data_IF_548641252403
#
_entry.id   IF_548641252403
#
_cell.length_a   1.000
_cell.length_b   1.000
_cell.length_c   1.000
_cell.angle_alpha   90.00
_cell.angle_beta   90.00
_cell.angle_gamma   90.00
#
_symmetry.space_group_name_H-M   'P 1'
#
loop_
_entity.id
_entity.type
_entity.pdbx_description
1 polymer ?
#
# COMPACT_ATOMS: atom_id res chain seq x y z
N UNK A 1 28.94 2.63 9.54
CA UNK A 1 28.46 2.53 7.93
C UNK A 1 26.97 2.61 7.70
N UNK A 2 25.92 1.49 8.38
CA UNK A 2 24.82 1.81 8.33
C UNK A 2 24.08 3.53 8.66
N UNK A 3 24.47 4.05 9.66
CA UNK A 3 23.77 5.14 10.09
C UNK A 3 24.17 6.07 8.64
N UNK A 4 25.14 6.17 7.90
CA UNK A 4 25.29 7.05 6.77
C UNK A 4 24.31 7.00 5.26
N UNK A 5 24.14 5.68 5.39
CA UNK A 5 22.98 4.63 4.23
C UNK A 5 21.58 5.68 4.14
N UNK A 6 21.34 5.90 5.60
CA UNK A 6 19.81 6.09 5.83
C UNK A 6 20.15 7.83 5.81
N UNK A 7 20.74 8.48 6.14
CA UNK A 7 20.94 9.94 6.18
C UNK A 7 20.95 10.38 4.30
N UNK A 8 21.80 8.89 3.84
CA UNK A 8 21.48 9.39 2.00
C UNK A 8 20.05 9.34 1.31
N UNK A 9 19.83 8.21 1.81
CA UNK A 9 18.60 7.21 1.15
C UNK A 9 17.41 9.26 1.84
N UNK A 10 17.24 9.50 2.52
CA UNK A 10 16.36 10.73 3.26
C UNK A 10 16.88 11.86 2.31
N UNK A 11 18.29 11.79 2.32
CA UNK A 11 18.76 12.98 1.55
C UNK A 11 18.39 13.12 0.12
N UNK A 12 18.42 11.97 -0.40
CA UNK A 12 17.37 11.52 -2.26
C UNK A 12 16.02 11.45 -1.94
N UNK A 13 15.52 11.02 -1.19
CA UNK A 13 14.21 11.34 -0.77
C UNK A 13 13.30 12.85 -0.76
N UNK A 14 14.43 13.53 -0.06
CA UNK A 14 14.36 15.04 -0.08
C UNK A 14 14.44 15.88 -0.84
N UNK A 15 15.29 15.56 -1.98
CA UNK A 15 15.38 16.15 -3.07
C UNK A 15 13.98 15.75 -4.03
N UNK A 16 13.31 14.67 -4.19
CA UNK A 16 11.94 14.24 -4.86
C UNK A 16 10.98 15.64 -4.97
N UNK A 17 11.38 16.04 -6.22
CA UNK A 17 9.79 16.73 -6.12
C UNK A 17 10.17 18.13 -5.28
N UNK A 18 11.05 18.12 -4.54
CA UNK A 18 11.56 19.93 -3.80
C UNK A 18 11.74 21.25 -4.63
N UNK A 19 11.01 21.77 -4.27
CA UNK A 19 11.20 23.15 -5.05
C UNK A 19 11.74 24.37 -4.57
N UNK A 20 12.58 25.24 -4.70
CA UNK A 20 13.14 26.21 -4.06
C UNK A 20 12.16 27.21 -2.94
N UNK A 21 11.15 27.22 -3.83
CA UNK A 21 9.81 27.76 -2.99
C UNK A 21 9.05 27.28 -2.01
N UNK A 22 9.64 26.03 -1.48
CA UNK A 22 8.93 25.07 -0.77
C UNK A 22 9.05 25.80 0.76
N UNK A 23 8.69 25.89 1.35
CA UNK A 23 8.45 25.95 2.92
C UNK A 23 9.10 24.67 3.50
N UNK A 24 9.73 24.77 4.72
CA UNK A 24 10.08 23.56 5.47
C UNK A 24 9.02 22.66 6.12
N UNK A 25 8.04 22.96 6.05
CA UNK A 25 6.82 22.06 6.07
C UNK A 25 6.30 21.21 5.11
N UNK A 26 6.08 22.11 4.34
CA UNK A 26 5.69 21.54 2.78
C UNK A 26 6.83 20.66 2.35
N UNK A 27 8.28 20.79 2.23
CA UNK A 27 9.70 19.90 1.64
C UNK A 27 9.44 18.81 3.16
N UNK A 28 8.96 18.54 4.57
CA UNK A 28 8.88 17.39 5.46
C UNK A 28 7.66 16.66 4.58
N UNK A 29 6.54 17.10 4.51
CA UNK A 29 5.35 16.35 3.80
C UNK A 29 5.59 15.65 2.77
N UNK A 30 6.32 16.21 1.54
CA UNK A 30 6.68 15.55 0.31
C UNK A 30 7.90 14.78 0.60
N UNK A 31 8.98 14.73 2.04
CA UNK A 31 9.89 13.42 1.82
C UNK A 31 8.77 12.28 2.69
N UNK A 32 7.72 12.56 3.55
CA UNK A 32 6.84 11.59 4.73
C UNK A 32 6.21 10.80 3.21
N UNK A 33 5.73 11.66 2.62
CA UNK A 33 4.88 10.79 1.47
C UNK A 33 5.30 10.34 0.63
N UNK A 34 7.02 10.81 0.13
CA UNK A 34 7.57 10.00 -1.25
C UNK A 34 8.25 9.13 -0.61
N UNK A 35 8.75 8.70 0.64
CA UNK A 35 9.55 7.60 1.56
C UNK A 35 8.15 6.45 1.59
N UNK A 36 6.89 6.81 2.23
CA UNK A 36 5.75 5.82 1.88
C UNK A 36 5.88 5.39 0.45
N UNK A 37 5.98 6.12 -0.28
CA UNK A 37 5.50 5.36 -1.98
C UNK A 37 6.45 4.64 -2.27
N UNK A 38 7.69 5.15 -1.93
CA UNK A 38 8.58 4.05 -2.33
C UNK A 38 9.01 2.89 -1.79
N UNK A 39 8.61 2.69 0.23
CA UNK A 39 8.35 2.03 0.66
C UNK A 39 7.54 1.02 0.57
N UNK A 40 6.36 1.30 0.37
CA UNK A 40 4.90 0.64 -0.43
C UNK A 40 4.90 0.10 -1.47
N UNK A 41 5.90 0.88 -2.41
CA UNK A 41 6.20 0.20 -3.93
C UNK A 41 6.77 -1.05 -3.78
N UNK A 42 8.11 -0.80 -3.13
CA UNK A 42 8.82 -1.72 -2.80
C UNK A 42 8.30 -3.32 -2.03
N UNK A 43 7.13 -3.31 -1.26
CA UNK A 43 6.56 -3.95 -0.36
C UNK A 43 5.82 -4.33 -1.73
N UNK A 44 5.00 -4.16 -2.40
CA UNK A 44 4.50 -4.78 -3.69
C UNK A 44 5.08 -5.58 -4.58
N UNK A 45 6.36 -5.13 -4.75
CA UNK A 45 7.37 -6.53 -5.82
C UNK A 45 7.48 -7.40 -4.54
N UNK A 46 7.99 -7.38 -4.10
CA UNK A 46 8.45 -8.11 -2.75
C UNK A 46 7.02 -9.06 -2.44
N UNK A 47 6.01 -8.83 -2.53
CA UNK A 47 4.78 -9.29 -2.27
C UNK A 47 4.41 -10.20 -3.82
N UNK A 48 4.52 -9.79 -4.99
CA UNK A 48 4.18 -9.85 -6.32
C UNK A 48 5.25 -10.95 -6.69
N UNK A 49 6.70 -11.06 -6.64
CA UNK A 49 7.32 -12.52 -6.39
C UNK A 49 6.81 -13.13 -5.69
N UNK A 50 6.32 -13.41 -4.43
CA UNK A 50 6.25 -14.26 -3.37
C UNK A 50 4.96 -14.97 -3.92
N UNK A 51 4.42 -14.62 -4.51
CA UNK A 51 3.01 -15.29 -5.24
C UNK A 51 3.29 -15.71 -6.65
N UNK A 52 4.01 -15.26 -6.87
CA UNK A 52 4.46 -15.77 -8.15
C UNK A 52 5.56 -17.01 -8.09
N UNK A 53 5.81 -17.25 -7.19
CA UNK A 53 6.90 -17.80 -6.26
C UNK A 53 5.70 -19.31 -5.81
N UNK A 54 5.15 -19.12 -5.76
CA UNK A 54 3.63 -20.01 -5.19
C UNK A 54 2.82 -20.63 -6.83
N UNK A 55 3.37 -20.18 -8.18
CA UNK A 55 2.63 -20.03 -8.97
C UNK A 55 1.20 -19.36 -9.19
N UNK A 56 0.87 -18.59 -8.07
CA UNK A 56 -0.36 -17.46 -7.92
C UNK A 56 -0.31 -16.80 -8.91
N UNK A 57 -0.13 -16.71 -10.14
CA UNK A 57 0.47 -15.59 -11.11
C UNK A 57 -0.58 -14.00 -10.89
N UNK A 58 -2.13 -14.58 -11.38
CA UNK A 58 -3.00 -13.42 -10.81
C UNK A 58 -2.83 -12.29 -9.65
N UNK A 59 -2.55 -13.46 -8.46
CA UNK A 59 -2.35 -12.55 -7.19
C UNK A 59 -1.32 -11.64 -7.25
N UNK A 60 -0.06 -12.91 -7.74
CA UNK A 60 1.00 -11.76 -7.95
C UNK A 60 1.74 -10.85 -8.70
N UNK A 61 0.49 -10.91 -10.01
CA UNK A 61 0.85 -9.65 -10.93
C UNK A 61 0.03 -8.44 -10.08
N UNK A 62 -1.12 -8.81 -9.24
CA UNK A 62 -1.76 -7.28 -8.55
C UNK A 62 -0.82 -6.56 -7.85
N UNK A 63 0.15 -7.09 -6.65
CA UNK A 63 1.24 -6.28 -6.42
C UNK A 63 2.11 -5.59 -7.03
N UNK A 64 2.60 -5.98 -7.60
CA UNK A 64 3.76 -6.35 -8.65
C UNK A 64 3.30 -4.81 -9.82
N UNK A 65 1.81 -5.10 -10.27
CA UNK A 65 1.66 -3.86 -10.89
C UNK A 65 1.50 -2.58 -9.89
N UNK A 66 0.69 -3.34 -8.91
CA UNK A 66 0.95 -1.32 -8.12
C UNK A 66 2.27 -1.07 -7.59
N UNK A 67 3.01 -2.01 -7.61
CA UNK A 67 4.57 -1.12 -7.72
C UNK A 67 4.85 -0.36 -8.62
N UNK A 68 4.72 -0.70 -9.98
CA UNK A 68 4.81 -0.16 -10.84
C UNK A 68 4.58 1.10 -10.66
N UNK A 69 2.89 0.65 -10.68
CA UNK A 69 2.17 2.30 -10.67
C UNK A 69 2.60 3.12 -9.76
N UNK A 70 3.21 2.59 -8.30
CA UNK A 70 3.89 3.51 -7.34
C UNK A 70 4.54 4.26 -7.60
N UNK A 71 5.88 4.00 -8.41
CA UNK A 71 6.56 4.30 -8.71
C UNK A 71 6.45 4.64 -9.97
N UNK A 72 6.19 4.56 -10.89
CA UNK A 72 5.73 5.76 -12.45
C UNK A 72 5.11 6.89 -11.64
N UNK A 73 4.22 7.21 -10.12
CA UNK A 73 3.58 8.07 -9.94
C UNK A 73 4.82 8.58 -8.80
N UNK A 74 5.41 8.28 -8.18
CA UNK A 74 6.54 8.79 -8.07
C UNK A 74 7.80 9.81 -8.73
N UNK A 75 7.94 9.18 -9.68
CA UNK A 75 8.75 9.51 -10.90
C UNK A 75 7.83 10.94 -11.56
N UNK A 76 6.61 10.69 -11.74
CA UNK A 76 5.48 12.16 -11.99
C UNK A 76 5.58 12.85 -11.56
N UNK A 77 6.07 12.65 -9.81
CA UNK A 77 5.81 13.61 -8.85
C UNK A 77 7.33 14.45 -8.65
N UNK A 78 8.51 13.94 -9.18
CA UNK A 78 9.33 14.40 -9.03
C UNK A 78 9.68 15.37 -10.39
N UNK A 79 8.94 15.03 -11.49
CA UNK A 79 9.01 16.11 -12.86
C UNK A 79 7.92 16.84 -12.50
N UNK A 80 7.13 16.73 -12.06
CA UNK A 80 5.74 17.81 -11.46
C UNK A 80 5.80 18.36 -10.43
N UNK A 81 6.19 18.07 -9.31
CA UNK A 81 6.27 18.65 -8.35
C UNK A 81 5.02 18.39 -7.80
N UNK A 82 3.88 17.67 -8.08
CA UNK A 82 2.53 17.62 -7.66
C UNK A 82 1.95 16.80 -6.74
N UNK A 83 2.03 17.34 -5.67
CA UNK A 83 1.99 16.25 -4.16
C UNK A 83 0.53 16.06 -4.34
N UNK A 84 -0.53 16.39 -4.93
CA UNK A 84 -1.81 16.14 -4.73
C UNK A 84 -2.02 14.67 -5.48
N UNK A 85 -1.70 14.72 -6.46
CA UNK A 85 -1.80 13.65 -7.49
C UNK A 85 -0.92 12.21 -7.08
N UNK A 86 0.71 12.34 -6.37
CA UNK A 86 1.30 11.40 -5.79
C UNK A 86 0.82 10.40 -4.74
N UNK A 87 -0.15 11.62 -4.18
CA UNK A 87 -1.16 11.33 -2.52
C UNK A 87 -2.28 10.21 -2.86
N UNK A 88 -3.07 11.20 -4.14
CA UNK A 88 -4.54 10.81 -4.90
C UNK A 88 -4.26 9.11 -5.09
N UNK A 89 -3.04 9.14 -5.99
CA UNK A 89 -2.59 7.81 -6.67
C UNK A 89 -1.99 6.71 -5.25
N UNK A 90 -1.26 7.11 -4.16
CA UNK A 90 -0.93 6.47 -3.11
C UNK A 90 -2.17 5.85 -2.74
N UNK A 91 -2.88 6.62 -1.95
CA UNK A 91 -4.10 6.19 -1.17
C UNK A 91 -5.46 5.51 -1.87
N UNK A 92 -5.52 5.42 -3.19
CA UNK A 92 -6.01 4.36 -3.87
C UNK A 92 -5.52 3.14 -4.01
N UNK A 93 -4.56 3.08 -4.55
CA UNK A 93 -3.60 2.13 -4.94
C UNK A 93 -3.56 1.18 -3.59
N UNK A 94 -3.50 1.99 -2.10
CA UNK A 94 -3.02 1.00 -0.87
C UNK A 94 -4.25 0.82 -0.68
N UNK A 95 -5.51 1.20 -1.01
CA UNK A 95 -6.91 1.06 -0.58
C UNK A 95 -6.81 -0.15 -1.20
N UNK A 96 -6.80 -0.12 -2.72
CA UNK A 96 -7.38 -1.21 -3.10
C UNK A 96 -6.88 -2.39 -3.91
N UNK A 97 -5.60 -2.45 -3.62
CA UNK A 97 -4.41 -3.30 -3.87
C UNK A 97 -4.73 -4.68 -2.66
N UNK A 98 -5.09 -4.38 -1.33
CA UNK A 98 -5.46 -5.58 -0.55
C UNK A 98 -6.89 -6.45 -0.49
N UNK A 99 -7.68 -5.46 -1.36
CA UNK A 99 -9.28 -6.24 -1.45
C UNK A 99 -9.15 -7.15 -3.39
N UNK A 100 -8.57 -6.49 -4.26
CA UNK A 100 -8.24 -7.07 -5.16
C UNK A 100 -7.30 -8.23 -4.95
N UNK A 101 -6.07 -8.36 -4.39
CA UNK A 101 -5.49 -9.61 -4.25
C UNK A 101 -6.35 -10.39 -3.51
N UNK A 102 -7.36 -10.04 -2.35
CA UNK A 102 -7.96 -10.93 -1.75
C UNK A 102 -8.90 -11.36 -2.62
N UNK A 103 -9.60 -10.67 -3.21
CA UNK A 103 -10.95 -11.27 -4.00
C UNK A 103 -10.26 -12.62 -4.85
N UNK A 104 -8.69 -12.09 -5.51
CA UNK A 104 -8.06 -13.26 -6.59
C UNK A 104 -7.69 -14.46 -5.77
N UNK A 105 -7.30 -14.04 -4.66
CA UNK A 105 -7.29 -15.63 -3.65
C UNK A 105 -8.15 -16.20 -3.27
N UNK A 106 -9.37 -15.60 -3.10
CA UNK A 106 -10.83 -16.67 -3.21
C UNK A 106 -11.44 -15.98 -1.66
N UNK A 107 -10.86 -14.72 -1.28
CA UNK A 107 -12.18 -14.58 -0.36
C UNK A 107 -10.95 -14.04 1.18
N UNK A 108 -11.64 -13.96 2.01
CA UNK A 108 -11.42 -13.29 3.38
C UNK A 108 -10.08 -14.66 4.08
N UNK A 109 -10.57 -15.65 3.86
CA UNK A 109 -10.26 -17.01 4.32
C UNK A 109 -8.66 -17.99 3.77
N UNK A 110 -9.17 -17.68 2.10
CA UNK A 110 -8.09 -17.91 1.40
C UNK A 110 -6.78 -16.85 0.98
N UNK A 111 -7.47 -15.95 1.00
CA UNK A 111 -6.32 -14.76 0.97
C UNK A 111 -5.98 -14.26 2.13
N UNK A 112 -6.03 -15.28 3.25
CA UNK A 112 -5.19 -14.41 4.73
C UNK A 112 -5.55 -13.64 5.19
N UNK A 113 -6.58 -13.07 5.27
CA UNK A 113 -7.32 -11.39 5.43
C UNK A 113 -6.51 -10.58 5.44
N UNK A 114 -5.35 -10.45 4.06
CA UNK A 114 -4.64 -9.30 3.58
C UNK A 114 -5.34 -8.19 3.52
N UNK A 115 -7.06 -7.94 3.49
CA UNK A 115 -8.06 -6.79 3.26
C UNK A 115 -7.80 -6.17 4.42
N UNK A 116 -6.84 -6.28 5.37
CA UNK A 116 -6.55 -5.94 6.62
C UNK A 116 -5.89 -4.60 6.05
N UNK A 117 -4.54 -4.52 5.64
CA UNK A 117 -3.64 -3.61 5.65
C UNK A 117 -4.24 -2.51 4.97
N UNK A 118 -5.72 -2.50 3.99
CA UNK A 118 -6.64 -1.42 4.01
C UNK A 118 -6.83 -0.44 4.94
N UNK A 119 -7.30 -1.27 6.17
CA UNK A 119 -7.17 0.34 7.36
C UNK A 119 -6.12 1.01 7.58
N UNK A 120 -4.78 1.10 6.97
CA UNK A 120 -3.73 1.82 7.07
C UNK A 120 -4.66 2.90 6.30
N UNK A 121 -5.13 3.08 5.54
CA UNK A 121 -5.78 4.19 4.06
C UNK A 121 -6.12 5.15 5.20
N UNK A 122 -7.59 4.81 6.17
CA UNK A 122 -7.51 6.50 6.51
C UNK A 122 -6.90 6.92 7.73
N UNK A 123 -6.01 5.85 7.96
CA UNK A 123 -4.76 6.46 9.24
C UNK A 123 -3.90 7.44 8.30
N UNK A 124 -3.16 6.97 7.30
CA UNK A 124 -2.55 7.34 6.87
C UNK A 124 -3.48 8.80 6.19
N UNK A 125 -4.47 8.44 5.53
CA UNK A 125 -5.16 10.10 5.22
C UNK A 125 -5.61 10.88 6.44
N UNK A 126 -5.36 10.44 7.43
CA UNK A 126 -5.68 11.41 8.95
C UNK A 126 -4.16 12.62 9.27
N UNK A 127 -3.51 11.64 8.39
CA UNK A 127 -1.76 12.16 8.89
C UNK A 127 -1.60 12.96 7.70
N UNK A 128 -2.13 13.08 6.29
CA UNK A 128 -2.05 13.69 4.96
C UNK A 128 -3.06 14.35 4.45
N UNK A 129 -3.95 14.84 5.20
CA UNK A 129 -5.57 15.18 4.64
C UNK A 129 -5.66 16.30 5.57
N UNK A 130 -7.22 16.41 5.30
CA UNK A 130 -8.08 17.16 6.56
C UNK A 130 -8.85 15.68 7.24
N UNK A 131 -9.62 15.75 8.32
CA UNK A 131 -10.14 14.71 9.00
C UNK A 131 -11.42 14.60 7.73
N UNK A 132 -12.26 15.11 7.28
CA UNK A 132 -13.75 15.13 6.58
C UNK A 132 -12.63 13.95 5.82
N UNK A 133 -11.70 14.53 4.61
CA UNK A 133 -11.41 13.72 3.82
C UNK A 133 -10.88 12.07 4.42
N UNK A 134 -10.38 12.32 5.58
CA UNK A 134 -9.93 11.07 5.82
C UNK A 134 -11.29 10.14 6.53
N UNK A 135 -11.99 10.91 6.64
CA UNK A 135 -13.83 10.14 7.14
C UNK A 135 -13.97 9.62 5.99
N UNK A 136 -14.00 10.16 4.40
CA UNK A 136 -14.33 9.23 3.25
C UNK A 136 -13.55 8.28 2.70
N UNK A 137 -12.10 8.03 3.22
CA UNK A 137 -11.57 7.15 3.10
C UNK A 137 -11.40 5.60 3.88
N UNK A 138 -12.03 6.25 4.96
CA UNK A 138 -12.62 5.47 5.98
C UNK A 138 -14.13 4.45 5.49
N UNK A 139 -14.88 5.35 5.65
CA UNK A 139 -16.13 4.76 4.67
C UNK A 139 -15.82 3.99 3.27
N UNK A 140 -14.88 4.12 2.11
CA UNK A 140 -14.08 3.82 1.24
C UNK A 140 -13.91 2.45 1.31
N UNK A 141 -13.13 2.19 2.75
CA UNK A 141 -12.89 1.08 3.32
C UNK A 141 -13.79 -0.05 3.82
N UNK A 142 -14.77 0.80 4.48
CA UNK A 142 -16.25 -0.29 4.93
C UNK A 142 -16.96 -0.27 3.74
N UNK A 143 -17.27 0.54 2.55
CA UNK A 143 -17.42 -0.29 1.55
C UNK A 143 -16.91 -1.69 1.02
N UNK A 144 -15.81 -1.62 0.55
CA UNK A 144 -14.82 -2.23 0.25
C UNK A 144 -14.97 -3.67 1.31
N UNK A 145 -14.99 -3.93 2.60
CA UNK A 145 -15.73 -4.99 3.42
C UNK A 145 -16.77 -5.25 3.29
N UNK A 146 -17.44 -4.53 3.14
CA UNK A 146 -19.21 -4.67 2.77
C UNK A 146 -19.46 -5.78 1.62
N UNK A 147 -18.50 -4.80 0.25
CA UNK A 147 -18.81 -5.57 -0.61
C UNK A 147 -18.21 -7.31 -1.06
N UNK A 148 -17.29 -7.10 0.03
CA UNK A 148 -15.93 -8.64 -0.51
C UNK A 148 -17.15 -9.18 0.07
N UNK A 149 -18.22 -9.26 1.29
CA UNK A 149 -18.11 -10.08 1.97
C UNK A 149 -19.68 -10.62 1.00
N UNK A 150 -20.40 -9.56 0.12
CA UNK A 150 -21.44 -10.19 -0.75
C UNK A 150 -20.72 -10.83 -2.27
N UNK A 151 -19.93 -10.70 -2.33
CA UNK A 151 -19.01 -11.23 -3.36
C UNK A 151 -18.42 -12.29 -3.54
N UNK A 152 -18.05 -12.75 -1.99
CA UNK A 152 -17.53 -13.88 -1.36
C UNK A 152 -18.15 -15.15 -1.70
N UNK A 153 -19.02 -15.95 -1.87
CA UNK A 153 -20.11 -16.67 -2.77
C UNK A 153 -19.62 -17.18 -3.71
N UNK A 154 -19.28 -15.90 -4.42
CA UNK A 154 -19.03 -15.77 -6.42
C UNK A 154 -17.27 -16.15 -6.44
N UNK A 155 -16.73 -16.06 -5.27
CA UNK A 155 -15.00 -16.06 -5.89
C UNK A 155 -14.73 -17.64 -5.53
N UNK A 156 -13.63 -17.87 -6.15
CA UNK A 156 -12.63 -19.07 -6.10
C UNK A 156 -12.78 -19.56 -5.23
N UNK A 157 -12.78 -20.92 -4.53
CA UNK A 157 -12.99 -21.97 -3.45
C UNK A 157 -11.49 -22.52 -3.01
N UNK A 158 -10.53 -22.20 -4.17
CA UNK A 158 -9.14 -23.02 -3.84
C UNK A 158 -8.30 -21.97 -3.98
N UNK A 159 -7.02 -22.33 -3.93
CA UNK A 159 -5.72 -21.35 -4.35
C UNK A 159 -4.46 -22.64 -3.97
N UNK A 160 -3.36 -21.51 -4.61
CA UNK A 160 -2.43 -22.79 -4.34
C UNK A 160 -1.02 -22.46 -3.32
N UNK A 161 -1.95 -21.71 -2.49
CA UNK A 161 -1.24 -21.83 -1.47
C UNK A 161 -1.31 -22.72 -0.21
N UNK A 162 0.03 -23.51 0.34
CA UNK A 162 -0.41 -24.12 1.34
C UNK A 162 -0.81 -23.84 2.44
N UNK A 163 -1.44 -24.55 3.23
CA UNK A 163 -2.32 -24.21 4.59
C UNK A 163 -0.98 -23.50 5.50
N UNK A 164 -0.03 -23.85 5.58
CA UNK A 164 1.37 -23.49 6.82
C UNK A 164 1.47 -22.15 5.96
N UNK A 165 1.15 -21.78 4.15
CA UNK A 165 1.58 -20.48 4.01
C UNK A 165 0.42 -19.45 4.08
N UNK A 166 -0.35 -19.96 4.62
CA UNK A 166 -1.58 -19.25 4.56
C UNK A 166 -2.26 -18.86 5.86
N UNK A 167 -1.56 -19.45 6.81
CA UNK A 167 -1.72 -19.10 8.20
C UNK A 167 -0.18 -17.91 8.74
N UNK A 168 0.92 -18.38 7.75
CA UNK A 168 2.33 -17.53 7.88
C UNK A 168 1.55 -15.93 7.66
N UNK A 169 0.96 -16.13 6.29
CA UNK A 169 0.45 -14.63 6.22
C UNK A 169 -0.72 -14.07 6.82
N UNK A 170 -1.65 -14.95 7.22
CA UNK A 170 -2.26 -14.22 8.35
C UNK A 170 -1.82 -13.56 9.26
N UNK A 171 -0.78 -14.57 9.65
CA UNK A 171 0.07 -14.01 10.78
C UNK A 171 0.75 -12.28 10.59
N UNK A 172 1.30 -12.21 9.33
CA UNK A 172 1.54 -11.31 8.68
C UNK A 172 0.59 -10.26 8.55
N UNK A 173 -0.53 -10.27 8.02
CA UNK A 173 -1.18 -9.49 7.26
C UNK A 173 -2.14 -9.16 8.72
N UNK A 174 -2.31 -9.79 9.56
CA UNK A 174 -2.67 -8.50 10.70
C UNK A 174 -1.64 -8.49 11.54
N UNK A 175 -0.46 -8.87 12.28
CA UNK A 175 0.59 -8.68 13.13
C UNK A 175 1.09 -6.96 12.54
N UNK A 176 1.58 -6.77 11.21
CA UNK A 176 1.94 -5.85 10.53
C UNK A 176 1.42 -4.51 10.70
N UNK A 177 0.29 -4.82 9.73
CA UNK A 177 -0.62 -3.41 9.84
C UNK A 177 -0.77 -3.08 11.29
N UNK A 178 -1.85 -3.40 12.55
CA UNK A 178 -1.56 -3.58 13.40
C UNK A 178 -0.34 -2.82 14.70
N UNK A 179 1.02 -3.07 14.16
CA UNK A 179 2.00 -2.70 14.65
C UNK A 179 2.31 -1.27 14.12
N UNK A 180 2.05 -0.83 12.73
CA UNK A 180 2.53 0.66 11.67
C UNK A 180 1.21 1.56 13.20
N UNK A 181 0.54 1.46 13.60
CA UNK A 181 -0.18 2.36 14.42
C UNK A 181 0.84 2.79 15.86
N UNK A 182 1.64 1.88 16.23
CA UNK A 182 2.66 2.60 17.37
C UNK A 182 4.13 3.34 16.46
N UNK A 183 3.85 3.08 15.59
CA UNK A 183 5.32 3.78 15.02
C UNK A 183 5.65 4.92 14.63
#
# INVERSE_FOLDING_TARGET
MFKNVWLELLALFARIGARPEDTEEERLHKQLITATALMTGLAGFVWGLLYFSFGEWLPGLIPFAYGVIVYLNVLLFAITGNVNLLRGVLLITLLLLPFLLMWSLGGFVLGSVVASWGMLVPLIALLLTTPRNAFYWFLGFLALIILSAVIEPFLRTDNLLSPLVRDIFFVIDVGIPSSVIFV
#
